data_IF_782958127429
#
_entry.id   IF_782958127429
#
_cell.length_a   1.000
_cell.length_b   1.000
_cell.length_c   1.000
_cell.angle_alpha   90.00
_cell.angle_beta   90.00
_cell.angle_gamma   90.00
#
_symmetry.space_group_name_H-M   'P 1'
#
loop_
_entity.id
_entity.type
_entity.pdbx_description
1 polymer ?
#
# COMPACT_ATOMS: atom_id res chain seq x y z
N UNK A 1 -25.97 -2.78 23.70
CA UNK A 1 -25.86 -3.25 21.92
C UNK A 1 -26.40 -2.10 21.29
N UNK A 2 -27.90 -2.38 20.86
CA UNK A 2 -28.90 -2.01 20.61
C UNK A 2 -28.29 -0.28 20.53
N UNK A 3 -28.26 0.49 21.49
CA UNK A 3 -28.97 2.36 21.56
C UNK A 3 -27.20 2.22 20.31
N UNK A 4 -26.10 1.98 20.44
CA UNK A 4 -24.72 2.05 20.13
C UNK A 4 -25.26 1.84 18.28
N UNK A 5 -25.82 0.93 17.98
CA UNK A 5 -25.99 0.20 16.37
C UNK A 5 -26.97 1.64 15.83
N UNK A 6 -28.17 1.67 17.50
CA UNK A 6 -29.05 2.63 16.23
C UNK A 6 -28.42 4.37 16.12
N UNK A 7 -27.20 4.55 17.03
CA UNK A 7 -26.83 5.77 17.15
C UNK A 7 -25.42 5.68 15.70
N UNK A 8 -25.17 4.89 15.55
CA UNK A 8 -24.64 4.37 14.47
C UNK A 8 -25.04 4.41 13.12
N UNK A 9 -26.35 4.01 13.26
CA UNK A 9 -27.32 4.58 11.76
C UNK A 9 -27.78 5.54 11.76
N UNK A 10 -28.02 6.45 12.73
CA UNK A 10 -28.06 7.65 12.83
C UNK A 10 -27.52 8.53 11.93
N UNK A 11 -26.12 8.32 12.40
CA UNK A 11 -25.25 9.43 12.09
C UNK A 11 -24.97 9.16 10.27
N UNK A 12 -24.85 7.86 10.19
CA UNK A 12 -24.47 7.62 8.63
C UNK A 12 -25.73 8.01 7.58
N UNK A 13 -27.22 8.12 8.12
CA UNK A 13 -28.36 9.12 7.68
C UNK A 13 -28.17 10.43 7.40
N UNK A 14 -27.25 9.88 8.46
CA UNK A 14 -27.59 11.88 8.45
C UNK A 14 -26.53 12.06 7.62
N UNK A 15 -25.03 11.72 6.95
CA UNK A 15 -24.17 11.88 6.27
C UNK A 15 -25.38 11.39 4.77
N UNK A 16 -25.70 10.49 4.51
CA UNK A 16 -26.40 10.33 3.55
C UNK A 16 -27.65 11.33 3.05
N UNK A 17 -27.95 11.80 3.97
CA UNK A 17 -28.90 13.19 3.61
C UNK A 17 -28.35 14.32 2.83
N UNK A 18 -27.20 14.59 3.97
CA UNK A 18 -26.18 15.89 3.30
C UNK A 18 -25.28 15.26 2.19
N UNK A 19 -25.27 14.64 1.64
CA UNK A 19 -24.54 13.64 0.67
C UNK A 19 -26.29 14.50 -0.98
N UNK A 20 -27.01 13.98 -0.51
CA UNK A 20 -28.51 13.96 -0.97
C UNK A 20 -28.84 15.54 -1.37
N UNK A 21 -28.13 16.41 -0.21
CA UNK A 21 -28.46 18.13 -0.67
C UNK A 21 -27.70 18.23 -1.12
N UNK A 22 -26.15 18.05 -1.36
CA UNK A 22 -25.04 18.27 -2.47
C UNK A 22 -25.01 19.85 -2.27
N UNK A 23 -25.25 21.17 -1.52
CA UNK A 23 -25.06 22.60 -1.31
C UNK A 23 -23.85 22.51 -0.52
N UNK A 24 -23.24 24.20 -0.64
CA UNK A 24 -22.06 24.23 -0.02
C UNK A 24 -22.15 24.33 1.30
N UNK A 25 -23.82 24.02 2.00
CA UNK A 25 -23.89 24.35 3.55
C UNK A 25 -23.59 22.74 4.07
N UNK A 26 -24.13 21.46 2.96
CA UNK A 26 -24.13 20.24 3.69
C UNK A 26 -22.40 20.03 3.64
N UNK A 27 -21.94 20.33 2.30
CA UNK A 27 -19.94 20.41 2.71
C UNK A 27 -19.91 20.88 3.82
N UNK A 28 -19.93 21.89 4.16
CA UNK A 28 -19.67 22.38 5.63
C UNK A 28 -20.10 21.89 6.62
N UNK A 29 -21.39 21.26 7.02
CA UNK A 29 -21.37 20.48 7.55
C UNK A 29 -20.73 19.13 7.76
N UNK A 30 -20.43 18.62 6.30
CA UNK A 30 -19.80 17.37 6.46
C UNK A 30 -18.42 17.64 6.67
N UNK A 31 -18.12 18.42 6.49
CA UNK A 31 -16.45 18.53 7.28
C UNK A 31 -16.27 19.36 8.59
N UNK A 32 -17.94 19.77 9.38
CA UNK A 32 -17.98 19.49 10.70
C UNK A 32 -17.91 17.92 11.24
N UNK A 33 -18.75 17.49 10.94
CA UNK A 33 -18.71 15.96 11.28
C UNK A 33 -17.35 15.06 11.05
N UNK A 34 -16.71 15.29 10.00
CA UNK A 34 -15.20 14.89 9.82
C UNK A 34 -13.81 15.16 10.78
N UNK A 35 -14.54 16.42 10.79
CA UNK A 35 -13.59 17.45 11.71
C UNK A 35 -13.77 16.93 13.78
N UNK A 36 -14.52 15.88 13.91
CA UNK A 36 -15.08 15.57 14.75
C UNK A 36 -14.88 14.25 14.96
N UNK A 37 -14.16 13.64 14.11
CA UNK A 37 -13.81 12.32 14.11
C UNK A 37 -14.73 11.50 13.18
N UNK A 38 -15.71 11.86 12.73
CA UNK A 38 -17.17 10.82 11.63
C UNK A 38 -16.14 10.01 10.68
N UNK A 39 -15.75 8.87 10.87
CA UNK A 39 -14.98 8.05 9.79
C UNK A 39 -16.03 8.32 8.38
N UNK A 40 -17.31 8.19 8.31
CA UNK A 40 -18.32 8.22 7.16
C UNK A 40 -18.06 9.68 6.05
N UNK A 41 -18.22 10.29 7.03
CA UNK A 41 -18.45 12.08 6.56
C UNK A 41 -17.03 12.29 6.20
N UNK A 42 -15.74 12.10 6.67
CA UNK A 42 -14.33 11.85 6.25
C UNK A 42 -14.59 10.88 4.91
N UNK A 43 -15.16 9.79 4.45
CA UNK A 43 -14.77 8.79 3.44
C UNK A 43 -15.70 9.69 2.53
N UNK A 44 -16.33 10.39 2.42
CA UNK A 44 -17.55 10.72 1.43
C UNK A 44 -17.21 12.12 0.97
N UNK A 45 -16.36 13.09 2.13
CA UNK A 45 -15.70 14.18 1.68
C UNK A 45 -14.42 14.41 0.50
N UNK A 46 -13.91 12.64 0.84
CA UNK A 46 -12.24 12.31 0.18
C UNK A 46 -13.19 11.75 -1.41
N UNK A 47 -14.19 10.89 -1.27
CA UNK A 47 -14.73 10.69 -2.48
C UNK A 47 -15.42 11.64 -3.61
N UNK A 48 -15.60 12.84 -2.93
CA UNK A 48 -15.92 14.16 -3.19
C UNK A 48 -14.74 14.78 -3.65
N UNK A 49 -13.19 14.66 -3.61
CA UNK A 49 -12.82 15.13 -3.26
C UNK A 49 -12.02 16.63 -2.90
N UNK A 50 -12.58 16.74 -1.74
CA UNK A 50 -12.73 17.82 -0.92
C UNK A 50 -11.19 18.02 -0.27
N UNK A 51 -10.56 19.30 -1.09
CA UNK A 51 -9.16 19.65 -0.38
C UNK A 51 -9.17 19.82 1.13
N UNK A 52 -9.83 20.53 1.94
CA UNK A 52 -9.40 20.75 2.82
C UNK A 52 -9.99 19.77 3.73
N UNK A 53 -10.70 18.43 3.76
CA UNK A 53 -10.92 17.54 4.40
C UNK A 53 -9.55 16.88 4.18
N UNK A 54 -8.76 16.80 2.96
CA UNK A 54 -7.19 16.18 2.38
C UNK A 54 -6.25 16.92 3.52
N UNK A 55 -6.00 17.93 3.28
CA UNK A 55 -5.14 18.53 3.96
C UNK A 55 -5.53 18.15 5.52
N UNK A 56 -6.38 18.03 6.58
CA UNK A 56 -6.85 17.58 7.84
C UNK A 56 -6.69 16.44 8.36
N UNK A 57 -6.63 15.56 7.23
CA UNK A 57 -6.61 14.03 7.48
C UNK A 57 -4.83 13.73 7.09
N UNK A 58 -4.19 14.22 6.30
CA UNK A 58 -2.72 14.37 6.16
C UNK A 58 -2.14 14.64 7.61
N UNK A 59 -2.32 15.99 8.30
CA UNK A 59 -2.36 16.36 9.49
C UNK A 59 -2.52 15.68 10.01
N UNK A 60 -3.55 14.72 10.07
CA UNK A 60 -3.83 14.26 11.62
C UNK A 60 -2.76 12.58 11.59
N UNK A 61 -2.54 12.22 10.30
CA UNK A 61 -1.44 10.80 10.18
C UNK A 61 -0.52 11.21 9.90
N UNK A 62 0.23 12.37 9.91
CA UNK A 62 1.80 12.58 10.40
C UNK A 62 1.70 13.04 11.70
N UNK A 63 0.30 13.22 12.72
CA UNK A 63 0.47 13.08 13.91
C UNK A 63 0.61 11.73 14.55
N UNK A 64 0.17 10.31 13.86
CA UNK A 64 0.05 8.84 14.10
C UNK A 64 -1.50 8.24 14.20
N UNK A 65 -2.29 9.31 13.61
CA UNK A 65 -3.59 8.80 13.25
C UNK A 65 -4.02 7.82 12.47
N UNK A 66 -3.87 5.81 13.00
CA UNK A 66 -3.73 5.05 12.20
C UNK A 66 -5.25 5.27 11.42
N UNK A 67 -6.35 5.45 11.53
CA UNK A 67 -7.53 5.33 10.24
C UNK A 67 -6.44 6.89 9.29
N UNK A 68 -6.39 7.85 9.77
CA UNK A 68 -5.94 9.04 9.10
C UNK A 68 -5.14 7.95 8.12
N UNK A 69 -3.84 7.72 8.77
CA UNK A 69 -3.07 7.25 7.89
C UNK A 69 -3.39 6.24 6.79
N UNK A 70 -4.80 5.52 7.09
CA UNK A 70 -4.70 4.47 6.60
C UNK A 70 -5.92 5.21 5.23
N UNK A 71 -6.68 5.99 5.48
CA UNK A 71 -7.08 6.72 4.35
C UNK A 71 -6.13 7.60 3.39
N UNK A 72 -5.06 8.23 4.15
CA UNK A 72 -4.06 8.38 3.07
C UNK A 72 -3.34 7.59 2.28
N UNK A 73 -3.10 6.27 2.68
CA UNK A 73 -2.42 5.25 1.66
C UNK A 73 -3.39 4.76 0.85
N UNK A 74 -4.78 5.09 1.02
CA UNK A 74 -5.68 4.68 -0.42
C UNK A 74 -5.85 5.44 -1.43
N UNK A 75 -5.49 6.95 -0.90
CA UNK A 75 -5.36 8.26 -2.06
C UNK A 75 -4.17 7.96 -2.56
N UNK A 76 -2.84 7.22 -2.48
CA UNK A 76 -1.97 6.86 -2.93
C UNK A 76 -1.61 5.85 -3.88
N UNK A 77 -2.48 5.07 -3.38
CA UNK A 77 -2.41 3.86 -4.58
C UNK A 77 -3.19 4.22 -5.81
N UNK A 78 -4.56 5.49 -5.85
CA UNK A 78 -5.02 5.44 -6.80
C UNK A 78 -4.11 6.09 -7.92
N UNK A 79 -3.45 6.72 -7.72
CA UNK A 79 -2.46 7.67 -8.27
C UNK A 79 -1.09 6.94 -8.41
N UNK A 80 -0.60 6.73 -9.32
CA UNK A 80 1.02 6.24 -9.82
C UNK A 80 1.83 7.66 -9.13
N UNK A 81 1.75 8.01 -8.01
CA UNK A 81 2.21 9.38 -7.46
C UNK A 81 3.74 8.79 -7.05
N UNK A 82 4.65 9.36 -7.64
CA UNK A 82 6.17 9.14 -7.30
C UNK A 82 6.43 9.89 -5.77
N UNK A 83 5.32 10.22 -5.24
CA UNK A 83 5.79 11.00 -3.81
C UNK A 83 4.79 9.80 -2.34
N UNK A 84 4.33 8.74 -2.96
CA UNK A 84 3.79 8.23 -2.27
C UNK A 84 4.73 7.22 -1.26
N UNK A 85 5.50 6.68 -2.44
CA UNK A 85 6.96 5.62 -1.82
C UNK A 85 7.54 6.60 -0.43
N UNK A 86 7.83 8.08 -0.18
CA UNK A 86 8.73 8.23 0.68
C UNK A 86 7.42 8.56 2.46
N UNK A 87 6.14 8.77 1.61
CA UNK A 87 4.71 8.96 3.00
C UNK A 87 4.56 7.02 3.48
N UNK A 88 4.36 6.16 2.30
CA UNK A 88 4.18 4.86 3.04
C UNK A 88 5.92 4.30 3.90
N UNK A 89 6.89 4.57 3.29
CA UNK A 89 7.33 4.22 4.16
C UNK A 89 7.61 5.19 5.66
N UNK A 90 7.15 6.26 5.67
CA UNK A 90 7.26 6.72 6.79
C UNK A 90 6.06 5.87 7.92
N UNK A 91 4.75 5.49 7.04
CA UNK A 91 3.59 5.44 7.91
C UNK A 91 4.19 3.23 8.05
N UNK A 92 4.56 3.23 7.38
CA UNK A 92 5.42 1.66 7.26
C UNK A 92 6.86 1.04 8.02
N UNK A 93 7.61 2.23 8.55
CA UNK A 93 8.02 2.38 9.99
C UNK A 93 7.26 2.59 11.16
N UNK A 94 6.21 3.27 10.71
CA UNK A 94 5.64 3.50 12.51
C UNK A 94 4.69 2.46 12.26
N UNK A 95 4.65 0.90 11.99
CA UNK A 95 4.39 0.26 12.17
C UNK A 95 2.70 0.09 11.47
N UNK A 96 2.71 0.73 10.57
CA UNK A 96 1.61 0.93 9.38
C UNK A 96 1.40 -0.45 8.56
N UNK A 97 0.47 -1.72 8.93
CA UNK A 97 0.65 -2.72 7.85
C UNK A 97 -0.13 -2.45 6.61
N UNK A 98 -0.75 -1.72 6.72
CA UNK A 98 -1.74 -1.51 4.90
C UNK A 98 -0.69 -0.68 4.53
N UNK A 99 0.38 0.32 4.96
CA UNK A 99 0.87 1.16 4.00
C UNK A 99 2.26 0.22 3.44
N UNK A 100 2.62 -0.78 4.73
CA UNK A 100 3.80 -1.80 4.65
C UNK A 100 3.58 -2.57 3.29
N UNK A 101 2.13 -3.32 3.32
CA UNK A 101 1.35 -4.00 2.22
C UNK A 101 1.98 -3.31 0.94
N UNK A 102 1.33 -1.91 0.61
CA UNK A 102 1.06 -0.88 -0.45
C UNK A 102 2.91 -0.65 -1.08
N UNK A 103 3.56 -0.40 0.02
CA UNK A 103 4.85 -0.28 -0.42
C UNK A 103 5.85 -1.22 -0.97
N UNK A 104 5.60 -2.24 -0.53
CA UNK A 104 6.04 -3.30 -1.16
C UNK A 104 5.32 -3.82 -2.57
N UNK A 105 4.48 -3.54 -2.73
CA UNK A 105 3.74 -3.46 -4.12
C UNK A 105 3.95 -2.42 -5.36
N UNK A 106 4.41 -1.20 -4.37
CA UNK A 106 5.06 0.18 -5.12
C UNK A 106 7.00 -0.50 -5.43
N UNK A 107 7.43 -1.04 -4.88
CA UNK A 107 8.90 -1.18 -4.77
C UNK A 107 8.78 -2.59 -6.29
N UNK A 108 8.32 -3.67 -5.65
CA UNK A 108 8.16 -4.01 -7.05
C UNK A 108 7.64 -3.81 -8.14
N UNK A 109 6.84 -2.88 -8.67
CA UNK A 109 6.67 -2.01 -9.59
C UNK A 109 7.48 -1.46 -9.78
N UNK A 110 8.05 -0.95 -9.34
CA UNK A 110 9.63 0.46 -9.82
C UNK A 110 10.53 -0.62 -10.04
N UNK A 111 10.80 -2.25 -9.96
CA UNK A 111 12.02 -2.87 -10.13
C UNK A 111 13.02 -2.74 -10.50
N UNK A 112 13.34 -1.33 -10.15
CA UNK A 112 15.31 -1.34 -10.27
C UNK A 112 15.90 -1.97 -8.94
N UNK A 113 17.01 -1.51 -8.96
CA UNK A 113 18.40 -2.01 -7.98
C UNK A 113 17.91 -1.61 -6.86
N UNK A 114 17.27 -0.24 -6.50
CA UNK A 114 17.25 0.25 -5.17
C UNK A 114 15.78 -0.28 -4.54
N UNK A 115 15.01 -0.42 -5.38
CA UNK A 115 13.61 -1.08 -5.40
C UNK A 115 14.13 -2.58 -4.77
N UNK A 116 14.73 -3.48 -5.52
CA UNK A 116 14.98 -4.76 -4.89
C UNK A 116 15.86 -4.76 -3.50
N UNK A 117 16.63 -3.49 -3.50
CA UNK A 117 17.60 -3.72 -2.03
C UNK A 117 16.43 -3.23 -0.88
N UNK A 118 15.57 -2.62 -1.04
CA UNK A 118 14.25 -2.25 0.16
C UNK A 118 13.79 -4.15 -0.09
N UNK A 119 13.27 -4.23 -1.02
CA UNK A 119 12.41 -5.32 -0.56
C UNK A 119 13.19 -6.58 0.23
N UNK A 120 14.79 -6.79 -0.33
CA UNK A 120 15.48 -7.01 0.41
C UNK A 120 15.72 -6.60 2.21
N UNK A 121 16.09 -5.36 2.57
CA UNK A 121 16.03 -5.13 3.75
C UNK A 121 14.61 -5.78 4.65
N UNK A 122 13.15 -5.53 4.04
CA UNK A 122 12.27 -6.00 4.42
C UNK A 122 12.00 -6.99 4.52
N UNK A 123 12.38 -8.12 3.60
CA UNK A 123 12.84 -9.70 4.16
C UNK A 123 13.04 -10.24 5.20
N UNK A 124 14.61 -9.53 5.37
CA UNK A 124 15.41 -9.63 6.22
C UNK A 124 14.65 -9.59 7.52
N UNK A 125 14.19 -8.57 7.90
CA UNK A 125 13.12 -8.05 8.39
C UNK A 125 11.97 -8.81 8.97
N UNK A 126 12.01 -9.64 8.08
CA UNK A 126 11.03 -10.75 7.82
C UNK A 126 9.40 -10.28 7.75
N UNK A 127 9.16 -9.26 6.84
CA UNK A 127 7.99 -9.29 5.58
C UNK A 127 8.53 -10.19 5.07
N UNK A 128 7.06 -11.37 5.09
CA UNK A 128 7.28 -12.53 4.27
C UNK A 128 6.31 -11.96 2.70
N UNK A 129 5.96 -11.14 2.46
CA UNK A 129 5.70 -10.66 1.05
C UNK A 129 6.36 -9.87 0.38
N UNK A 130 7.44 -9.31 1.34
CA UNK A 130 8.35 -8.55 0.13
C UNK A 130 9.50 -9.63 0.23
N UNK A 131 9.85 -10.95 0.60
CA UNK A 131 10.50 -11.86 0.58
C UNK A 131 9.80 -12.64 -1.12
N UNK A 132 8.42 -12.36 -1.15
CA UNK A 132 7.80 -13.08 -2.18
C UNK A 132 8.25 -12.61 -3.62
N UNK A 133 8.17 -11.26 -3.27
CA UNK A 133 8.55 -9.59 -4.19
C UNK A 133 9.60 -9.80 -4.87
N UNK A 134 10.82 -10.18 -4.08
CA UNK A 134 11.87 -9.94 -3.98
C UNK A 134 12.47 -11.24 -5.04
N UNK A 135 12.16 -12.10 -4.57
CA UNK A 135 12.36 -13.57 -5.52
C UNK A 135 11.20 -13.46 -7.29
N UNK A 136 10.15 -12.39 -7.10
CA UNK A 136 9.71 -12.53 -8.57
C UNK A 136 10.32 -11.74 -9.45
N UNK A 137 10.47 -10.44 -8.61
CA UNK A 137 11.62 -8.83 -8.93
C UNK A 137 12.99 -9.89 -9.53
N UNK A 138 13.86 -10.50 -8.90
CA UNK A 138 15.21 -11.43 -9.68
C UNK A 138 14.90 -12.15 -10.65
N UNK A 139 13.61 -12.89 -10.68
CA UNK A 139 13.18 -13.82 -11.79
C UNK A 139 12.65 -13.04 -13.29
N UNK A 140 11.73 -12.12 -12.77
CA UNK A 140 11.70 -11.19 -14.04
C UNK A 140 12.73 -10.49 -14.54
N UNK A 141 13.47 -10.06 -14.09
CA UNK A 141 15.03 -9.36 -14.39
C UNK A 141 15.56 -10.29 -15.23
N UNK A 142 16.10 -11.38 -14.47
CA UNK A 142 16.95 -12.84 -15.01
C UNK A 142 18.76 -12.32 -15.58
N UNK A 143 18.94 -10.96 -14.76
CA UNK A 143 20.17 -11.02 -15.73
C UNK A 143 20.96 -11.76 -14.30
N UNK A 144 22.67 -11.79 -14.36
CA UNK A 144 23.64 -12.79 -13.73
C UNK A 144 23.66 -12.64 -12.16
N UNK A 145 23.42 -11.33 -12.03
CA UNK A 145 23.87 -10.93 -10.34
C UNK A 145 22.04 -11.81 -9.83
N UNK A 146 20.79 -11.75 -10.59
CA UNK A 146 19.37 -11.70 -9.94
C UNK A 146 19.29 -13.58 -9.52
N UNK A 147 20.31 -14.16 -10.87
CA UNK A 147 20.47 -15.57 -10.78
C UNK A 147 21.30 -15.96 -9.71
N UNK A 148 22.53 -15.04 -9.10
CA UNK A 148 22.96 -15.62 -8.22
C UNK A 148 22.43 -15.57 -6.67
N UNK A 149 21.80 -14.32 -6.67
CA UNK A 149 20.88 -14.27 -5.52
C UNK A 149 19.83 -15.40 -5.42
N UNK A 150 19.12 -15.69 -6.23
CA UNK A 150 18.18 -16.67 -6.67
C UNK A 150 18.37 -17.94 -6.13
N UNK A 151 20.14 -18.24 -6.80
CA UNK A 151 20.52 -19.53 -6.10
C UNK A 151 20.97 -18.92 -4.98
N UNK A 152 21.46 -18.70 -4.09
CA UNK A 152 21.83 -18.26 -2.69
C UNK A 152 20.27 -18.01 -1.61
N UNK A 153 19.16 -18.03 -2.27
CA UNK A 153 18.02 -17.87 -1.35
C UNK A 153 17.24 -18.90 -1.63
N UNK A 154 17.51 -20.10 -2.59
CA UNK A 154 17.58 -21.05 -2.69
C UNK A 154 18.51 -22.37 -1.68
N UNK A 155 19.77 -22.13 -1.62
CA UNK A 155 20.62 -22.92 -1.30
C UNK A 155 20.14 -22.58 0.37
N UNK A 156 19.79 -21.49 0.61
CA UNK A 156 19.33 -20.97 2.13
C UNK A 156 18.17 -21.50 2.70
N UNK A 157 17.06 -22.63 1.48
CA UNK A 157 16.16 -23.34 1.80
C UNK A 157 14.42 -22.58 1.35
N UNK A 158 14.59 -21.70 0.41
CA UNK A 158 13.73 -20.74 -0.43
C UNK A 158 13.18 -21.50 -1.38
N UNK A 159 12.07 -22.47 -1.09
CA UNK A 159 11.33 -23.38 -2.09
C UNK A 159 10.81 -21.97 -3.51
N UNK A 160 10.37 -21.06 -3.45
CA UNK A 160 9.78 -20.28 -4.31
C UNK A 160 11.18 -19.83 -5.22
N UNK A 161 12.33 -19.46 -4.74
CA UNK A 161 14.03 -19.30 -4.72
C UNK A 161 14.05 -20.33 -6.35
N UNK A 162 14.12 -21.84 -5.58
CA UNK A 162 14.23 -22.86 -6.11
C UNK A 162 13.16 -23.06 -7.22
N UNK A 163 12.34 -22.66 -7.37
CA UNK A 163 11.40 -23.46 -8.41
C UNK A 163 11.79 -22.24 -9.61
N UNK A 164 11.69 -20.99 -9.17
CA UNK A 164 12.03 -20.19 -10.20
C UNK A 164 13.24 -19.72 -11.03
N UNK A 165 14.44 -20.27 -10.17
CA UNK A 165 15.44 -20.59 -10.62
C UNK A 165 15.80 -22.08 -11.80
N UNK A 166 14.93 -23.05 -11.46
CA UNK A 166 15.07 -24.29 -12.39
C UNK A 166 14.57 -23.70 -13.19
N UNK A 167 13.62 -22.74 -13.27
CA UNK A 167 13.02 -22.08 -14.52
C UNK A 167 13.64 -21.26 -15.68
N UNK A 168 14.72 -20.31 -15.16
CA UNK A 168 15.28 -19.83 -15.77
C UNK A 168 16.66 -20.58 -16.50
N UNK A 169 16.69 -21.79 -15.58
CA UNK A 169 17.70 -22.55 -16.10
C UNK A 169 17.61 -23.68 -17.41
N UNK A 170 15.90 -23.66 -17.40
CA UNK A 170 15.77 -24.83 -18.25
C UNK A 170 15.15 -24.20 -19.54
N UNK A 171 15.21 -22.54 -19.69
CA UNK A 171 14.48 -21.52 -20.20
C UNK A 171 15.47 -21.20 -21.56
N UNK A 172 17.10 -21.43 -20.53
CA UNK A 172 18.54 -21.10 -20.97
C UNK A 172 19.07 -22.31 -22.01
N UNK A 173 19.15 -23.14 -21.51
CA UNK A 173 19.34 -24.33 -22.17
C UNK A 173 18.58 -24.42 -23.07
N UNK A 174 17.50 -24.31 -23.34
CA UNK A 174 16.41 -24.12 -24.99
C UNK A 174 17.13 -23.48 -25.65
N UNK A 175 17.49 -22.50 -24.94
CA UNK A 175 17.83 -20.80 -26.48
C UNK A 175 19.32 -21.42 -26.70
N UNK A 176 20.50 -22.09 -25.99
CA UNK A 176 21.85 -22.73 -26.20
C UNK A 176 21.52 -24.17 -26.67
N UNK A 177 20.69 -24.48 -26.96
CA UNK A 177 21.05 -25.49 -27.88
C UNK A 177 20.20 -25.27 -29.50
N UNK A 178 19.86 -24.00 -29.84
CA UNK A 178 19.16 -23.72 -31.38
C UNK A 178 20.08 -22.54 -32.04
N UNK A 179 21.31 -22.73 -31.44
CA UNK A 179 22.38 -21.73 -32.13
C UNK A 179 23.71 -22.45 -32.33
#
# INVERSE_FOLDING_TARGET
MRIRESEVAAAERLVERLVDRGDDEAVAELRALASRGDAYATEVLVAMSDPQTAEAVRARAHKGDRHAQDLVVEWLIDPGDPEAVPELRTYAEAGNGYAEEQLVRLLFHQGDEQAATELRARAEAGNSYAAILLVRLLFERGDQASVTELQALADAGDRYASTRLATLLTADRESGADS
#
